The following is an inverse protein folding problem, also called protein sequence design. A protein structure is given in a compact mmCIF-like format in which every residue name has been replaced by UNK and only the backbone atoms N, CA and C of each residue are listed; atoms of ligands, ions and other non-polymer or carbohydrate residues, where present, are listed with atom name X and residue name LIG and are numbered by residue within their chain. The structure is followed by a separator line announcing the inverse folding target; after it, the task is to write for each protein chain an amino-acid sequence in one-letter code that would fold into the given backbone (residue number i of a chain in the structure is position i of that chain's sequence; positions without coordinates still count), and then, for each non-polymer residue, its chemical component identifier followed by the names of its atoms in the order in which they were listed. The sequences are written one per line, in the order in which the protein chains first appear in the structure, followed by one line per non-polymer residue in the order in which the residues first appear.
data_IF_537228682304
#
_entry.id   IF_537228682304
#
_cell.length_a   1.000
_cell.length_b   1.000
_cell.length_c   1.000
_cell.angle_alpha   90.00
_cell.angle_beta   90.00
_cell.angle_gamma   90.00
#
_symmetry.space_group_name_H-M   'P 1'
#
loop_
_entity.id
_entity.type
_entity.pdbx_description
1 polymer ?
#
# COMPACT_ATOMS: atom_id res chain seq x y z
N UNK A 1 -14.35 1.97 18.74
CA UNK A 1 -13.67 1.14 17.33
C UNK A 1 -11.97 0.56 17.99
N UNK A 2 -11.58 -0.14 17.20
CA UNK A 2 -10.06 -1.06 17.02
C UNK A 2 -9.02 -0.12 16.35
N UNK A 3 -7.90 -0.16 16.53
CA UNK A 3 -7.24 0.90 16.07
C UNK A 3 -6.13 -0.25 15.28
N UNK A 4 -5.46 0.44 13.88
CA UNK A 4 -4.50 -0.47 13.09
C UNK A 4 -3.39 0.68 13.14
N UNK A 5 -2.64 -0.49 12.49
CA UNK A 5 -0.80 0.37 12.37
C UNK A 5 0.10 0.69 13.26
N UNK A 6 1.57 1.57 13.29
CA UNK A 6 2.05 2.05 13.91
C UNK A 6 1.38 3.57 14.67
N UNK A 7 1.39 3.90 15.91
CA UNK A 7 0.68 4.66 17.01
C UNK A 7 -0.44 5.26 16.53
N UNK A 8 -1.08 3.82 16.44
CA UNK A 8 -2.63 4.29 16.24
C UNK A 8 -3.50 4.74 15.33
N UNK A 9 -2.74 5.15 13.85
CA UNK A 9 -2.95 6.68 13.63
C UNK A 9 -4.63 6.18 12.67
N UNK A 10 -4.82 4.75 12.63
CA UNK A 10 -6.10 4.35 11.68
C UNK A 10 -7.06 4.28 13.38
N UNK A 11 -8.10 4.48 13.69
CA UNK A 11 -9.06 4.04 14.57
C UNK A 11 -10.31 3.58 13.65
N UNK A 12 -11.05 2.41 13.30
CA UNK A 12 -12.34 2.62 13.05
C UNK A 12 -13.39 2.98 13.62
N UNK A 13 -14.50 3.74 12.87
CA UNK A 13 -15.38 3.68 12.93
C UNK A 13 -16.52 3.17 12.69
N UNK A 14 -16.38 1.97 11.44
CA UNK A 14 -17.25 1.14 11.47
C UNK A 14 -16.75 -0.80 11.38
N UNK A 15 -17.28 -1.21 10.62
CA UNK A 15 -16.63 -2.76 10.55
C UNK A 15 -15.78 -2.50 9.56
N UNK A 16 -14.32 -2.95 9.64
CA UNK A 16 -13.95 -2.80 8.29
C UNK A 16 -12.91 -4.11 8.47
N UNK A 17 -13.10 -4.96 6.94
CA UNK A 17 -11.79 -5.67 6.89
C UNK A 17 -10.79 -5.03 6.23
N UNK A 18 -9.64 -5.77 6.98
CA UNK A 18 -8.30 -4.98 6.45
C UNK A 18 -7.48 -6.62 6.08
N UNK A 19 -6.56 -5.95 4.88
CA UNK A 19 -5.62 -7.06 4.39
C UNK A 19 -4.02 -6.19 5.26
N UNK A 20 -3.07 -7.77 5.16
CA UNK A 20 -2.06 -7.18 5.35
C UNK A 20 -0.96 -7.96 4.30
N UNK A 21 -0.26 -6.93 3.94
CA UNK A 21 0.58 -7.28 2.63
C UNK A 21 2.35 -6.97 3.25
N UNK A 22 3.11 -7.82 3.32
CA UNK A 22 4.36 -8.06 3.43
C UNK A 22 5.64 -7.16 2.82
N UNK A 23 4.89 -5.81 3.16
CA UNK A 23 5.60 -5.03 1.88
C UNK A 23 5.52 -3.74 2.74
N UNK A 24 6.58 -3.35 3.14
CA UNK A 24 6.77 -1.78 3.68
C UNK A 24 7.68 -1.15 3.33
N UNK A 25 8.06 0.50 4.05
CA UNK A 25 9.31 1.29 3.45
C UNK A 25 10.37 0.84 3.24
N UNK A 26 10.81 -0.29 3.97
CA UNK A 26 12.11 -0.90 3.72
C UNK A 26 12.41 -1.55 2.53
N UNK A 27 11.14 -1.96 1.93
CA UNK A 27 10.54 -2.43 0.25
C UNK A 27 10.83 -1.28 -0.85
N UNK A 28 10.73 0.00 -0.44
CA UNK A 28 10.52 0.96 -1.23
C UNK A 28 9.68 2.05 -1.17
N UNK A 29 8.37 1.47 -0.17
CA UNK A 29 6.95 2.03 0.08
C UNK A 29 7.15 3.23 0.71
N UNK A 30 6.88 4.29 0.29
CA UNK A 30 7.20 5.84 1.07
C UNK A 30 5.92 5.44 2.25
N UNK A 31 6.95 6.26 3.24
CA UNK A 31 5.80 6.20 4.59
C UNK A 31 4.32 7.20 4.27
N UNK A 32 5.11 8.26 3.24
CA UNK A 32 3.71 9.36 3.17
C UNK A 32 2.34 8.71 2.41
N UNK A 33 2.58 7.38 1.85
CA UNK A 33 1.05 6.67 1.29
C UNK A 33 0.51 6.00 2.53
N UNK A 34 0.61 6.59 3.95
CA UNK A 34 -0.01 5.97 4.76
C UNK A 34 -1.48 6.80 5.29
N UNK A 35 -1.84 6.10 5.93
CA UNK A 35 -3.38 7.00 6.37
C UNK A 35 -4.52 7.61 4.87
N UNK A 36 -4.75 6.07 3.92
CA UNK A 36 -5.17 7.11 2.27
C UNK A 36 -4.53 7.55 1.78
N UNK A 37 -3.57 7.81 1.86
CA UNK A 37 -2.48 8.97 0.98
C UNK A 37 -2.38 7.98 -0.40
N UNK A 38 -1.96 6.91 -0.14
CA UNK A 38 -1.34 5.70 -1.31
C UNK A 38 -2.65 4.32 -1.31
N UNK A 39 -2.56 3.72 -2.61
CA UNK A 39 -3.61 2.58 -2.62
C UNK A 39 -2.53 1.15 -3.43
N UNK A 40 -3.32 0.17 -3.19
CA UNK A 40 -3.04 -0.82 -4.20
C UNK A 40 -4.01 -1.42 -4.84
N UNK A 41 -3.96 -2.48 -5.94
CA UNK A 41 -4.75 -3.02 -6.65
C UNK A 41 -4.84 -4.46 -5.82
N UNK A 42 -6.28 -5.03 -5.69
CA UNK A 42 -6.09 -6.69 -5.03
C UNK A 42 -7.34 -6.87 -6.13
N UNK A 43 -7.58 -7.86 -7.08
CA UNK A 43 -8.80 -8.48 -8.24
C UNK A 43 -9.13 -7.16 -8.69
N UNK A 44 -8.34 -6.34 -9.48
CA UNK A 44 -8.66 -4.86 -10.32
C UNK A 44 -9.56 -3.94 -9.35
N UNK A 45 -9.19 -4.12 -7.77
CA UNK A 45 -10.21 -3.24 -7.15
C UNK A 45 -9.14 -2.41 -6.13
N UNK A 46 -9.06 -1.20 -6.09
CA UNK A 46 -8.23 -0.07 -5.29
C UNK A 46 -8.89 -0.48 -3.95
N UNK A 47 -7.21 -1.00 -3.04
CA UNK A 47 -7.66 -1.01 -1.52
C UNK A 47 -6.64 0.14 -1.10
N UNK A 48 -7.43 0.99 -0.28
CA UNK A 48 -6.68 2.30 0.19
C UNK A 48 -5.42 1.93 1.30
N UNK A 49 -4.87 2.25 1.39
CA UNK A 49 -3.34 2.11 2.29
C UNK A 49 -4.17 2.91 4.22
N UNK A 50 -4.29 1.98 4.86
CA UNK A 50 -5.02 2.33 6.25
C UNK A 50 -3.96 2.12 7.27
N UNK A 51 -3.75 3.24 8.18
CA UNK A 51 -2.67 3.66 9.28
C UNK A 51 -1.28 3.82 8.68
N UNK A 52 -0.25 3.69 8.89
CA UNK A 52 0.91 3.80 8.71
C UNK A 52 1.82 3.09 7.95
N UNK A 53 2.71 3.25 6.90
CA UNK A 53 3.47 1.98 6.49
C UNK A 53 4.32 1.89 7.40
N UNK A 54 4.64 0.64 7.78
CA UNK A 54 5.50 -0.14 8.60
C UNK A 54 6.82 -0.89 7.93
N UNK A 55 7.98 -1.01 8.67
CA UNK A 55 9.33 -1.42 7.88
C UNK A 55 8.96 -2.57 7.08
N UNK A 56 8.09 -3.79 7.42
CA UNK A 56 8.09 -5.22 6.44
C UNK A 56 6.62 -5.30 6.27
N UNK A 57 5.80 -4.09 6.70
CA UNK A 57 4.35 -4.64 6.18
C UNK A 57 3.08 -3.25 5.96
N UNK A 58 2.44 -3.54 5.08
CA UNK A 58 1.59 -2.44 5.09
C UNK A 58 -0.15 -2.94 5.50
N UNK A 59 -1.17 -2.30 5.69
CA UNK A 59 -2.64 -2.63 5.53
C UNK A 59 -3.27 -1.70 5.09
N UNK A 60 -4.04 -2.63 4.23
CA UNK A 60 -5.20 -1.70 2.93
C UNK A 60 -6.46 -2.51 3.51
N UNK A 61 -7.67 -1.35 3.26
CA UNK A 61 -8.97 -1.37 3.37
C UNK A 61 -9.55 -2.47 2.26
N UNK A 62 -10.09 -3.72 2.49
CA UNK A 62 -10.84 -4.35 1.57
C UNK A 62 -11.70 -5.05 2.12
N UNK A 63 -12.85 -3.86 2.76
CA UNK A 63 -13.89 -4.34 3.46
C UNK A 63 -15.28 -4.65 2.01
N UNK A 64 -14.75 -3.98 1.03
CA UNK A 64 -15.70 -4.22 -1.04
C UNK A 64 -14.73 -4.89 -1.61
N UNK A 65 -13.92 -5.92 -1.15
CA UNK A 65 -13.30 -6.41 -2.26
C UNK A 65 -12.96 -7.68 -1.81
N UNK A 66 -13.16 -8.92 -2.19
CA UNK A 66 -13.33 -10.35 -2.19
C UNK A 66 -12.14 -10.84 -2.52
N UNK A 67 -11.46 -10.90 -1.61
CA UNK A 67 -10.00 -11.21 -1.67
C UNK A 67 -9.30 -12.64 -0.48
N UNK A 68 -8.63 -13.49 -1.00
CA UNK A 68 -8.02 -14.28 0.21
C UNK A 68 -6.47 -14.10 0.13
N UNK A 69 -5.78 -14.98 1.16
CA UNK A 69 -4.61 -15.30 1.61
C UNK A 69 -4.02 -15.94 0.30
N UNK A 70 -2.87 -15.03 -0.27
CA UNK A 70 -2.31 -15.65 -1.74
C UNK A 70 -2.43 -14.94 -2.71
N UNK A 71 -3.60 -13.79 -2.55
CA UNK A 71 -4.08 -13.32 -3.93
C UNK A 71 -3.27 -12.76 -4.63
N UNK A 72 -3.17 -12.01 -5.82
CA UNK A 72 -2.35 -10.84 -6.50
C UNK A 72 -2.55 -9.78 -5.90
N UNK A 73 -1.24 -8.92 -5.29
CA UNK A 73 -1.24 -7.53 -5.38
C UNK A 73 -0.40 -6.59 -6.22
N UNK A 74 -1.38 -5.19 -6.48
CA UNK A 74 -0.22 -4.62 -7.71
C UNK A 74 -0.30 -3.48 -7.21
N UNK A 75 1.10 -3.57 -6.17
CA UNK A 75 1.44 -1.97 -5.80
C UNK A 75 1.72 -0.78 -6.91
N UNK A 76 2.03 -1.28 -7.69
CA UNK A 76 2.64 -0.26 -9.23
C UNK A 76 1.91 -0.80 -9.92
N UNK A 77 0.41 -0.81 -10.55
CA UNK A 77 -0.33 -1.49 -11.93
C UNK A 77 0.11 -0.77 -12.84
N UNK A 78 0.24 0.15 -13.12
CA UNK A 78 0.37 1.11 -14.62
C UNK A 78 1.28 2.53 -14.50
N UNK A 79 1.67 3.33 -15.80
CA UNK A 79 2.38 4.70 -15.24
C UNK A 79 1.03 5.38 -14.32
N UNK A 80 0.00 5.25 -15.17
CA UNK A 80 -1.25 6.38 -14.38
C UNK A 80 -1.21 6.54 -13.18
N UNK A 81 -1.07 5.11 -12.54
CA UNK A 81 -1.00 4.82 -11.14
C UNK A 81 -0.06 5.32 -10.38
N UNK A 82 1.21 5.15 -10.38
CA UNK A 82 2.32 5.97 -10.05
C UNK A 82 2.20 7.04 -10.51
N UNK A 83 2.15 8.18 -11.21
CA UNK A 83 1.99 9.24 -11.56
C UNK A 83 0.55 9.87 -10.44
N UNK A 84 -0.70 9.07 -10.32
CA UNK A 84 -1.75 9.33 -8.52
C UNK A 84 -0.76 9.47 -7.80
N UNK A 85 -0.03 8.06 -7.48
CA UNK A 85 0.86 8.08 -6.01
C UNK A 85 1.53 9.04 -5.79
N UNK A 86 2.24 9.72 -7.01
CA UNK A 86 3.80 10.05 -6.79
C UNK A 86 3.18 11.84 -6.38
N UNK A 87 1.72 12.21 -7.18
CA UNK A 87 1.14 13.28 -7.14
C UNK A 87 0.60 13.24 -5.05
N UNK A 88 -0.10 12.49 -5.40
CA UNK A 88 -0.67 12.28 -4.01
C UNK A 88 0.19 12.29 -2.58
N UNK A 89 1.69 11.99 -3.13
CA UNK A 89 2.60 11.99 -2.11
C UNK A 89 3.72 13.32 -2.54
N UNK A 90 3.23 14.04 -3.09
CA UNK A 90 3.70 15.04 -3.24
C UNK A 90 5.25 15.24 -3.47
N UNK A 91 5.57 14.15 -5.01
CA UNK A 91 6.61 13.85 -5.09
C UNK A 91 6.78 13.31 -6.57
N UNK A 92 7.57 13.00 -7.41
CA UNK A 92 7.97 12.39 -8.69
C UNK A 92 7.73 10.88 -8.79
N UNK A 93 7.18 10.35 -9.90
CA UNK A 93 7.27 9.27 -10.75
C UNK A 93 9.01 8.36 -10.26
N UNK A 94 9.70 9.13 -10.37
CA UNK A 94 11.25 8.30 -10.69
C UNK A 94 11.51 8.19 -8.96
N UNK A 95 11.29 8.96 -7.82
CA UNK A 95 11.28 8.97 -6.43
C UNK A 95 10.70 7.22 -6.10
N UNK A 96 9.56 7.16 -6.34
CA UNK A 96 8.70 6.13 -6.32
C UNK A 96 9.81 4.85 -6.81
N UNK A 97 9.92 4.60 -8.17
CA UNK A 97 10.58 3.74 -8.97
C UNK A 97 12.06 3.83 -8.96
N UNK A 98 12.48 4.55 -7.98
CA UNK A 98 13.77 4.30 -7.73
C UNK A 98 13.99 4.23 -6.27
N UNK A 99 12.91 3.82 -5.39
CA UNK A 99 13.05 3.86 -4.04
C UNK A 99 13.34 2.37 -3.57
N UNK A 100 12.52 1.55 -4.93
CA UNK A 100 12.71 0.15 -4.72
C UNK A 100 13.83 -0.60 -4.41
N UNK A 101 13.70 -1.69 -2.77
CA UNK A 101 14.92 -1.71 -2.15
C UNK A 101 15.66 -2.60 -3.12
N UNK A 102 16.92 -3.40 -3.38
CA UNK A 102 17.26 -4.41 -3.21
C UNK A 102 16.91 -6.18 -2.40
N UNK A 103 15.64 -5.62 -1.05
CA UNK A 103 15.04 -6.96 -1.12
C UNK A 103 13.79 -7.12 -1.95
N UNK A 104 13.83 -6.69 -2.91
CA UNK A 104 12.68 -6.93 -3.82
C UNK A 104 13.32 -7.65 -4.93
N UNK A 105 13.29 -8.78 -5.25
CA UNK A 105 13.12 -9.79 -6.18
C UNK A 105 12.94 -9.08 -7.79
N UNK A 106 14.15 -9.11 -8.37
CA UNK A 106 14.09 -8.18 -9.89
C UNK A 106 13.87 -9.72 -10.85
N UNK A 107 13.10 -9.89 -11.61
CA UNK A 107 12.70 -10.91 -12.84
C UNK A 107 12.71 -10.28 -13.97
N UNK A 108 13.53 -10.64 -15.03
CA UNK A 108 13.67 -10.24 -16.21
C UNK A 108 13.33 -11.22 -17.41
N UNK A 109 12.19 -10.79 -17.95
CA UNK A 109 11.64 -11.81 -18.68
C UNK A 109 12.53 -11.84 -20.31
#
# INVERSE_FOLDING_TARGET
GETVGYNRAFKATETVKTATIPIGHADGISRQFGNGVGYVYINDKKAPIVGNVCMDMIMVNVTDIDCQEGDEVLVFKDQLHIEDLAKRANTIPYELLTAISQRVRRVVK
#
